data_IF_187028043685
#
_entry.id   IF_187028043685
#
_cell.length_a   1.000
_cell.length_b   1.000
_cell.length_c   1.000
_cell.angle_alpha   90.00
_cell.angle_beta   90.00
_cell.angle_gamma   90.00
#
_symmetry.space_group_name_H-M   'P 1'
#
loop_
_entity.id
_entity.type
_entity.pdbx_description
1 polymer ?
#
# COMPACT_ATOMS: atom_id res chain seq x y z
N UNK A 1 -94.47 28.66 -29.31
CA UNK A 1 -94.39 27.73 -28.09
C UNK A 1 -92.71 26.52 -28.77
N UNK A 2 -92.12 26.90 -28.51
CA UNK A 2 -90.42 26.17 -28.96
C UNK A 2 -89.57 26.60 -29.21
N UNK A 3 -89.41 28.04 -28.88
CA UNK A 3 -87.47 28.36 -28.89
C UNK A 3 -87.16 27.10 -27.74
N UNK A 4 -86.28 27.00 -27.40
CA UNK A 4 -85.12 26.99 -26.38
C UNK A 4 -84.71 25.69 -26.15
N UNK A 5 -84.54 24.46 -26.97
CA UNK A 5 -83.69 23.54 -26.63
C UNK A 5 -82.47 22.94 -27.54
N UNK A 6 -82.23 23.54 -28.22
CA UNK A 6 -81.22 23.09 -28.56
C UNK A 6 -79.65 23.88 -28.60
N UNK A 7 -79.87 25.26 -27.80
CA UNK A 7 -79.05 26.04 -27.75
C UNK A 7 -77.66 25.67 -26.74
N UNK A 8 -78.03 24.08 -25.70
CA UNK A 8 -76.90 23.91 -24.98
C UNK A 8 -75.67 22.57 -25.70
N UNK A 9 -76.09 22.48 -26.81
CA UNK A 9 -75.10 21.03 -27.12
C UNK A 9 -74.39 21.53 -28.31
N UNK A 10 -73.88 23.23 -29.04
CA UNK A 10 -73.39 24.32 -29.88
C UNK A 10 -72.16 24.43 -29.02
N UNK A 11 -72.27 24.75 -27.51
CA UNK A 11 -70.91 25.77 -27.06
C UNK A 11 -70.00 24.47 -26.69
N UNK A 12 -70.38 23.17 -26.72
CA UNK A 12 -69.07 22.60 -26.19
C UNK A 12 -68.58 21.60 -27.45
N UNK A 13 -68.77 21.50 -28.50
CA UNK A 13 -68.13 21.13 -29.49
C UNK A 13 -67.15 22.25 -30.34
N UNK A 14 -67.78 23.50 -29.78
CA UNK A 14 -66.43 24.59 -31.13
C UNK A 14 -65.01 24.72 -30.13
N UNK A 15 -64.93 23.81 -28.63
CA UNK A 15 -63.71 24.17 -27.65
C UNK A 15 -62.72 23.57 -28.49
N UNK A 16 -63.21 22.21 -28.94
CA UNK A 16 -62.25 21.11 -29.31
C UNK A 16 -61.44 21.70 -30.49
N UNK A 17 -62.17 21.82 -31.46
CA UNK A 17 -61.62 22.61 -32.64
C UNK A 17 -60.61 24.03 -32.92
N UNK A 18 -60.63 24.23 -31.27
CA UNK A 18 -60.05 25.89 -31.66
C UNK A 18 -58.44 26.12 -31.18
N UNK A 19 -58.04 24.14 -30.85
CA UNK A 19 -56.71 24.02 -30.37
C UNK A 19 -56.22 22.65 -31.04
N UNK A 20 -56.35 22.27 -32.32
CA UNK A 20 -55.96 21.23 -32.80
C UNK A 20 -54.60 21.78 -33.39
N UNK A 21 -54.53 23.07 -34.16
CA UNK A 21 -53.56 23.89 -34.68
C UNK A 21 -52.54 23.91 -33.80
N UNK A 22 -52.89 23.90 -32.54
CA UNK A 22 -51.64 24.25 -31.46
C UNK A 22 -51.16 23.01 -30.80
N UNK A 23 -51.79 21.94 -31.10
CA UNK A 23 -51.24 20.64 -30.98
C UNK A 23 -50.61 20.13 -32.03
N UNK A 24 -51.24 20.68 -33.13
CA UNK A 24 -49.90 19.94 -34.14
C UNK A 24 -48.78 21.34 -34.40
N UNK A 25 -48.70 22.64 -34.37
CA UNK A 25 -48.04 23.34 -33.88
C UNK A 25 -46.52 22.53 -33.17
N UNK A 26 -46.94 22.73 -31.56
CA UNK A 26 -45.89 21.79 -30.74
C UNK A 26 -45.48 20.64 -30.72
N UNK A 27 -46.30 19.68 -31.81
CA UNK A 27 -45.55 18.44 -32.35
C UNK A 27 -44.92 19.19 -33.41
N UNK A 28 -45.20 19.75 -34.34
CA UNK A 28 -44.17 19.71 -35.73
C UNK A 28 -42.81 21.05 -34.30
N UNK A 29 -43.10 21.83 -33.62
CA UNK A 29 -41.65 22.26 -32.98
C UNK A 29 -41.15 21.21 -32.33
N UNK A 30 -41.68 20.13 -31.55
CA UNK A 30 -40.86 19.26 -31.17
C UNK A 30 -40.31 18.08 -32.00
N UNK A 31 -40.47 17.94 -33.31
CA UNK A 31 -40.13 17.09 -34.08
C UNK A 31 -38.71 18.03 -34.66
N UNK A 32 -38.99 19.52 -35.48
CA UNK A 32 -37.48 20.08 -35.12
C UNK A 32 -36.54 20.47 -34.24
N UNK A 33 -37.41 20.32 -32.73
CA UNK A 33 -36.10 20.21 -32.28
C UNK A 33 -35.29 19.05 -31.53
N UNK A 34 -36.07 18.00 -32.26
CA UNK A 34 -35.44 16.44 -32.29
C UNK A 34 -34.16 15.82 -33.73
N UNK A 35 -35.26 16.78 -34.37
CA UNK A 35 -34.03 16.52 -36.02
C UNK A 35 -32.74 17.98 -35.77
N UNK A 36 -32.93 19.04 -35.22
CA UNK A 36 -31.55 19.64 -34.80
C UNK A 36 -31.15 19.07 -33.71
N UNK A 37 -31.42 18.59 -32.61
CA UNK A 37 -30.77 17.94 -31.75
C UNK A 37 -29.79 16.96 -32.50
N UNK A 38 -30.39 15.60 -33.47
CA UNK A 38 -29.97 14.73 -34.35
C UNK A 38 -29.08 15.00 -35.01
N UNK A 39 -28.86 16.15 -35.85
CA UNK A 39 -28.39 16.75 -37.22
C UNK A 39 -26.94 17.75 -36.30
N UNK A 40 -27.59 17.89 -35.02
CA UNK A 40 -26.25 18.76 -34.58
C UNK A 40 -24.89 18.16 -34.48
N UNK A 41 -23.95 18.55 -35.15
CA UNK A 41 -22.15 18.06 -35.12
C UNK A 41 -22.27 17.54 -33.77
N UNK A 42 -21.20 16.46 -33.03
CA UNK A 42 -20.76 16.35 -31.88
C UNK A 42 -19.53 16.74 -31.89
N UNK A 43 -18.97 17.49 -30.72
CA UNK A 43 -17.88 17.84 -30.99
C UNK A 43 -17.11 16.12 -30.86
N UNK A 44 -16.49 16.14 -31.91
CA UNK A 44 -15.81 15.01 -31.63
C UNK A 44 -14.55 15.40 -30.71
N UNK A 45 -14.48 14.60 -29.83
CA UNK A 45 -13.71 14.71 -28.61
C UNK A 45 -11.80 14.45 -29.05
N UNK A 46 -10.92 15.34 -29.52
CA UNK A 46 -10.42 15.65 -29.69
C UNK A 46 -8.74 14.19 -29.29
N UNK A 47 -8.77 13.40 -29.84
CA UNK A 47 -7.92 12.45 -29.78
C UNK A 47 -6.75 12.77 -29.10
N UNK A 48 -6.93 12.59 -27.82
CA UNK A 48 -5.34 12.70 -27.19
C UNK A 48 -4.03 12.21 -27.82
N UNK A 49 -3.41 12.78 -28.01
CA UNK A 49 -2.23 12.03 -28.86
C UNK A 49 -1.71 11.21 -27.82
N UNK A 50 -1.75 9.42 -28.43
CA UNK A 50 -1.09 8.47 -27.55
C UNK A 50 0.24 8.96 -27.10
N UNK A 51 0.58 8.83 -26.00
CA UNK A 51 1.96 9.01 -25.99
C UNK A 51 2.94 8.32 -26.21
N UNK A 52 3.25 8.97 -27.61
CA UNK A 52 4.67 8.43 -28.55
C UNK A 52 5.68 8.58 -27.76
N UNK A 53 6.29 6.97 -26.81
CA UNK A 53 7.91 6.89 -26.24
C UNK A 53 8.82 7.42 -27.60
N UNK A 54 9.45 8.45 -27.62
CA UNK A 54 10.54 8.94 -28.42
C UNK A 54 11.71 7.70 -28.34
N UNK A 55 12.35 6.99 -29.24
CA UNK A 55 13.37 6.09 -29.37
C UNK A 55 14.47 6.30 -28.53
N UNK A 56 14.99 8.18 -28.46
CA UNK A 56 15.89 8.81 -27.64
C UNK A 56 15.50 8.51 -26.32
N UNK A 57 14.40 8.55 -25.99
CA UNK A 57 13.90 8.16 -24.61
C UNK A 57 14.09 6.84 -23.85
N UNK A 58 13.83 5.94 -24.57
CA UNK A 58 14.41 4.33 -24.06
C UNK A 58 15.33 4.12 -24.38
N UNK A 59 16.09 4.98 -25.12
CA UNK A 59 17.35 4.59 -24.90
C UNK A 59 18.52 5.47 -23.25
N UNK A 60 17.91 6.60 -23.43
CA UNK A 60 18.74 7.15 -22.44
C UNK A 60 18.06 6.50 -20.95
N UNK A 61 16.51 5.76 -20.96
CA UNK A 61 16.52 5.29 -19.62
C UNK A 61 17.13 3.88 -19.25
N UNK A 62 17.76 2.93 -20.35
CA UNK A 62 18.62 1.99 -20.35
C UNK A 62 19.86 2.35 -19.91
N UNK A 63 20.46 3.62 -20.28
CA UNK A 63 21.54 4.41 -19.93
C UNK A 63 21.97 4.73 -18.05
N UNK A 64 20.82 4.57 -17.21
CA UNK A 64 21.45 5.40 -16.54
C UNK A 64 21.90 4.11 -15.47
N UNK A 65 22.98 4.55 -15.39
CA UNK A 65 23.86 3.93 -14.18
C UNK A 65 23.92 4.41 -13.13
N UNK A 66 24.28 3.54 -12.08
CA UNK A 66 24.20 3.58 -10.69
C UNK A 66 25.08 3.04 -10.08
N UNK A 67 25.83 3.95 -8.50
CA UNK A 67 26.82 3.74 -7.76
C UNK A 67 26.57 3.21 -6.76
N UNK A 68 26.74 1.52 -6.80
CA UNK A 68 26.26 1.07 -5.38
C UNK A 68 28.34 0.27 -4.95
N UNK A 69 27.81 0.50 -3.11
CA UNK A 69 28.83 0.05 -2.70
C UNK A 69 28.70 -1.55 -1.99
N UNK A 70 29.74 -2.22 -2.20
CA UNK A 70 29.53 -3.87 -2.13
C UNK A 70 30.46 -4.24 -0.75
N UNK A 71 30.11 -4.85 0.05
CA UNK A 71 30.61 -5.14 1.43
C UNK A 71 30.80 -6.60 2.03
N UNK A 72 31.97 -6.98 2.82
CA UNK A 72 31.71 -8.14 3.31
C UNK A 72 32.39 -9.38 2.79
N UNK A 73 31.48 -10.43 2.52
CA UNK A 73 31.99 -11.80 1.71
C UNK A 73 31.91 -12.07 0.32
N UNK A 74 32.35 -10.59 -0.20
CA UNK A 74 32.51 -10.73 -1.24
C UNK A 74 33.73 -10.60 -1.64
N UNK A 75 34.66 -11.46 -2.99
CA UNK A 75 36.02 -10.98 -3.69
C UNK A 75 36.55 -10.00 -3.27
N UNK A 76 36.17 -8.83 -4.09
CA UNK A 76 36.38 -7.61 -4.42
C UNK A 76 35.30 -6.91 -3.81
N UNK A 77 35.06 -6.33 -2.32
CA UNK A 77 34.76 -5.29 -1.97
C UNK A 77 34.69 -3.83 -2.22
N UNK A 78 33.68 -2.92 -2.52
CA UNK A 78 34.63 -1.79 -3.58
C UNK A 78 33.02 -1.09 -3.86
N UNK A 79 33.45 0.28 -4.48
CA UNK A 79 32.14 0.73 -5.15
C UNK A 79 32.34 0.48 -6.54
N UNK A 80 31.42 0.06 -7.16
CA UNK A 80 31.36 -0.21 -8.77
C UNK A 80 29.85 0.75 -9.34
N UNK A 81 30.45 1.19 -10.47
CA UNK A 81 29.15 1.66 -11.21
C UNK A 81 28.73 0.96 -12.43
N UNK A 82 27.15 1.01 -11.95
CA UNK A 82 26.22 -0.04 -12.94
C UNK A 82 25.26 0.46 -13.74
N UNK A 83 24.75 -0.31 -14.82
CA UNK A 83 23.43 0.19 -14.97
C UNK A 83 22.35 -0.19 -14.35
N UNK A 84 21.04 0.77 -14.18
CA UNK A 84 20.10 0.60 -12.66
C UNK A 84 19.34 -0.72 -13.61
N UNK A 85 19.25 -1.01 -14.31
CA UNK A 85 18.83 -1.94 -14.73
C UNK A 85 18.82 -3.96 -14.38
N UNK A 86 20.41 -3.43 -13.98
CA UNK A 86 21.26 -4.82 -13.14
C UNK A 86 20.11 -5.03 -11.58
N UNK A 87 20.94 -6.31 -11.66
CA UNK A 87 20.26 -6.93 -10.14
C UNK A 87 21.47 -6.94 -9.09
N UNK A 88 20.93 -7.10 -8.19
CA UNK A 88 22.07 -7.00 -6.58
C UNK A 88 22.60 -8.15 -7.25
N UNK A 89 22.01 -9.28 -7.50
CA UNK A 89 23.08 -10.75 -8.41
C UNK A 89 24.66 -10.11 -9.02
N UNK A 90 23.88 -9.46 -10.41
CA UNK A 90 25.08 -9.01 -11.28
C UNK A 90 26.18 -8.11 -10.52
N UNK A 91 25.69 -7.35 -9.43
CA UNK A 91 26.91 -6.65 -9.41
C UNK A 91 27.63 -7.49 -8.21
N UNK A 92 27.43 -8.58 -7.43
CA UNK A 92 27.76 -9.46 -6.59
C UNK A 92 28.81 -10.56 -7.70
N UNK A 93 28.10 -10.67 -8.73
CA UNK A 93 29.34 -11.15 -9.57
C UNK A 93 30.45 -10.07 -10.55
N UNK A 94 29.94 -9.16 -10.23
CA UNK A 94 31.04 -7.81 -10.95
C UNK A 94 32.18 -8.02 -9.98
N UNK A 95 31.91 -8.04 -8.76
CA UNK A 95 32.44 -8.43 -7.20
C UNK A 95 33.14 -9.67 -7.40
N UNK A 96 33.23 -10.39 -8.33
CA UNK A 96 33.97 -12.00 -8.22
C UNK A 96 33.34 -12.49 -7.85
N UNK A 97 31.77 -12.38 -7.48
CA UNK A 97 31.30 -13.37 -6.90
C UNK A 97 31.01 -13.83 -5.29
N UNK A 98 30.26 -14.64 -4.48
CA UNK A 98 30.45 -14.84 -3.29
C UNK A 98 31.65 -15.53 -2.65
N UNK A 99 31.93 -15.24 -1.84
CA UNK A 99 33.17 -16.03 -0.69
C UNK A 99 32.49 -17.14 -0.22
N UNK A 100 33.62 -18.25 -0.01
CA UNK A 100 33.02 -19.48 0.88
C UNK A 100 32.60 -19.49 2.42
N UNK A 101 33.00 -18.06 2.79
CA UNK A 101 32.45 -17.18 4.44
C UNK A 101 31.22 -16.30 3.95
N UNK A 102 30.68 -16.44 2.69
CA UNK A 102 29.31 -16.00 2.74
C UNK A 102 28.06 -16.91 3.65
N UNK A 103 27.46 -16.01 4.37
CA UNK A 103 25.95 -17.01 4.54
C UNK A 103 25.00 -16.99 3.93
N UNK A 104 24.66 -18.28 3.44
CA UNK A 104 23.68 -18.48 2.26
C UNK A 104 22.13 -17.81 2.96
N UNK A 105 22.21 -18.13 3.72
CA UNK A 105 20.99 -17.75 4.99
C UNK A 105 20.43 -16.55 5.16
N UNK A 106 21.52 -15.65 4.69
CA UNK A 106 21.82 -14.30 5.51
C UNK A 106 21.81 -13.39 3.92
N UNK A 107 21.88 -13.98 2.74
CA UNK A 107 21.68 -12.85 1.55
C UNK A 107 21.16 -11.73 1.41
N UNK A 108 21.57 -10.35 0.87
CA UNK A 108 20.66 -10.07 0.56
C UNK A 108 19.80 -10.17 -0.77
N UNK A 109 18.54 -8.88 -0.81
CA UNK A 109 17.64 -10.31 -1.85
C UNK A 109 18.57 -9.79 -3.64
N UNK A 110 18.76 -10.53 -3.71
CA UNK A 110 19.46 -11.33 -5.34
C UNK A 110 18.68 -10.58 -6.29
N UNK A 111 17.46 -10.99 -6.34
CA UNK A 111 16.82 -10.52 -7.38
C UNK A 111 16.78 -9.14 -7.30
N UNK A 112 16.32 -8.07 -6.61
CA UNK A 112 16.09 -6.40 -6.54
C UNK A 112 16.53 -5.84 -7.71
N UNK A 113 16.76 -4.64 -8.02
CA UNK A 113 16.74 -3.63 -9.24
C UNK A 113 18.34 -3.17 -7.87
N UNK A 114 19.04 -2.61 -9.02
CA UNK A 114 20.17 -1.79 -8.33
C UNK A 114 19.60 -0.28 -8.27
N UNK A 115 20.07 0.22 -6.88
CA UNK A 115 19.65 1.62 -6.39
C UNK A 115 20.89 2.23 -6.26
N UNK A 116 20.97 3.38 -7.13
CA UNK A 116 21.76 4.64 -6.65
C UNK A 116 22.50 4.81 -5.32
N UNK A 117 23.31 4.90 -4.94
CA UNK A 117 23.77 5.53 -3.41
C UNK A 117 23.23 4.38 -2.27
N UNK A 118 23.17 3.11 -2.91
CA UNK A 118 22.99 2.14 -2.02
C UNK A 118 24.26 0.89 -1.25
N UNK A 119 24.59 0.88 -0.20
CA UNK A 119 25.32 -0.09 0.43
C UNK A 119 24.59 -1.25 0.21
N UNK A 120 25.45 -2.52 -0.15
CA UNK A 120 25.08 -3.92 -0.35
C UNK A 120 26.07 -4.53 0.66
N UNK A 121 25.23 -5.53 1.64
CA UNK A 121 26.01 -6.14 2.50
C UNK A 121 25.95 -7.78 2.23
N UNK A 122 26.82 -8.52 2.24
CA UNK A 122 27.11 -9.49 2.33
C UNK A 122 27.52 -10.21 3.70
N UNK A 123 26.73 -10.41 4.69
CA UNK A 123 27.03 -11.39 5.52
C UNK A 123 28.28 -12.41 5.56
N UNK A 124 28.81 -12.47 6.50
CA UNK A 124 30.08 -13.39 6.82
C UNK A 124 29.01 -14.56 7.74
N UNK A 125 29.57 -15.40 7.73
CA UNK A 125 28.49 -17.14 8.31
C UNK A 125 28.57 -16.68 10.06
N UNK A 126 27.77 -16.48 10.55
CA UNK A 126 27.15 -16.55 12.14
C UNK A 126 27.22 -14.43 12.47
N UNK A 127 27.60 -13.83 11.01
CA UNK A 127 27.13 -12.57 11.16
C UNK A 127 25.86 -12.12 10.12
N UNK A 128 25.03 -12.82 10.33
CA UNK A 128 23.82 -12.37 9.72
C UNK A 128 23.10 -11.16 10.98
N UNK A 129 22.40 -10.33 10.49
CA UNK A 129 22.25 -9.27 11.31
C UNK A 129 20.68 -9.24 11.49
N UNK A 130 21.08 -10.55 12.67
CA UNK A 130 19.69 -10.55 13.52
C UNK A 130 18.39 -9.64 13.52
N UNK A 131 17.75 -9.93 12.65
CA UNK A 131 16.67 -8.37 12.88
C UNK A 131 16.58 -8.16 14.41
N UNK A 132 16.48 -6.61 14.46
CA UNK A 132 15.68 -5.85 15.61
C UNK A 132 14.97 -7.05 16.30
N UNK A 133 15.17 -7.41 17.60
CA UNK A 133 14.14 -8.60 18.23
C UNK A 133 12.85 -7.73 18.29
N UNK A 134 12.38 -8.22 17.61
CA UNK A 134 10.38 -8.10 17.92
C UNK A 134 10.30 -7.87 19.14
N UNK A 135 9.57 -6.67 20.07
CA UNK A 135 9.21 -6.56 21.10
C UNK A 135 8.45 -7.93 21.41
N UNK A 136 8.53 -8.54 22.25
CA UNK A 136 7.66 -9.71 22.85
C UNK A 136 6.75 -8.82 23.51
N UNK A 137 5.23 -9.70 23.19
CA UNK A 137 3.83 -8.99 23.58
C UNK A 137 4.13 -9.76 24.96
N UNK A 138 3.95 -9.33 26.13
CA UNK A 138 3.18 -9.67 27.32
C UNK A 138 2.27 -10.15 27.81
N UNK A 139 1.44 -9.97 26.81
CA UNK A 139 0.11 -10.31 26.87
C UNK A 139 -0.47 -11.69 26.26
N UNK A 140 0.34 -12.18 25.10
CA UNK A 140 0.22 -13.06 24.27
C UNK A 140 1.50 -14.59 24.37
N UNK A 141 2.65 -13.78 24.82
CA UNK A 141 3.71 -14.15 24.88
C UNK A 141 3.65 -15.84 25.78
N UNK A 142 4.28 -16.94 25.40
CA UNK A 142 4.73 -18.42 26.03
C UNK A 142 5.50 -18.10 26.95
N UNK A 143 5.16 -19.29 27.71
CA UNK A 143 6.73 -19.69 29.26
C UNK A 143 7.96 -19.29 28.40
N UNK A 144 7.87 -20.26 27.71
CA UNK A 144 9.31 -20.36 27.04
C UNK A 144 9.70 -19.08 26.48
N UNK A 145 8.76 -18.49 26.25
CA UNK A 145 8.69 -17.17 25.12
C UNK A 145 9.37 -15.55 26.10
N UNK A 146 8.72 -16.07 27.15
CA UNK A 146 9.17 -14.95 28.37
C UNK A 146 10.69 -14.95 28.95
N UNK A 147 10.97 -16.37 28.81
CA UNK A 147 12.32 -16.86 29.41
C UNK A 147 13.52 -16.39 28.65
N UNK A 148 13.12 -16.44 27.24
CA UNK A 148 14.27 -15.63 26.09
C UNK A 148 14.47 -14.27 26.51
N UNK A 149 13.74 -13.67 27.21
CA UNK A 149 14.12 -12.10 27.40
C UNK A 149 14.93 -11.85 28.51
N UNK A 150 16.41 -11.33 28.23
CA UNK A 150 17.26 -10.74 29.21
C UNK A 150 16.82 -10.37 30.39
N UNK A 151 16.87 -10.80 31.37
CA UNK A 151 16.28 -10.27 33.06
C UNK A 151 15.28 -11.04 33.10
N UNK A 152 14.77 -11.52 32.48
CA UNK A 152 13.16 -12.81 32.81
C UNK A 152 13.68 -14.03 33.18
N UNK A 153 12.98 -14.23 35.09
CA UNK A 153 13.02 -15.59 35.36
C UNK A 153 12.08 -16.49 35.62
N UNK A 154 12.03 -17.58 35.47
CA UNK A 154 11.23 -18.19 35.63
C UNK A 154 10.02 -18.47 36.69
N UNK A 155 9.94 -17.65 37.98
CA UNK A 155 9.39 -17.66 39.24
C UNK A 155 8.19 -16.13 38.26
N UNK A 156 9.13 -15.33 37.72
CA UNK A 156 8.45 -13.77 36.96
C UNK A 156 7.45 -14.06 35.77
N UNK A 157 7.91 -15.36 35.00
CA UNK A 157 7.58 -15.62 33.84
C UNK A 157 6.32 -16.32 33.95
N UNK A 158 5.96 -17.11 35.36
CA UNK A 158 4.74 -17.69 35.92
C UNK A 158 3.96 -16.92 36.31
N UNK A 159 4.22 -15.76 37.16
CA UNK A 159 3.53 -14.52 38.10
C UNK A 159 2.81 -14.08 36.95
N UNK A 160 3.66 -13.83 35.85
CA UNK A 160 3.06 -12.98 34.76
C UNK A 160 2.11 -13.54 33.89
N UNK A 161 2.11 -15.17 33.70
CA UNK A 161 1.10 -15.98 33.10
C UNK A 161 -0.34 -15.66 33.32
N UNK A 162 0.20 -16.52 35.05
CA UNK A 162 -0.94 -16.11 36.62
C UNK A 162 -1.83 -14.73 36.60
N UNK A 163 -0.98 -13.95 36.32
CA UNK A 163 -1.67 -12.25 36.60
C UNK A 163 -2.84 -12.12 35.30
N UNK A 164 -2.17 -12.64 33.90
CA UNK A 164 -3.30 -12.82 33.22
C UNK A 164 -4.35 -13.59 32.65
N UNK A 165 -4.05 -14.17 33.50
CA UNK A 165 -5.13 -15.23 33.50
C UNK A 165 -6.40 -14.62 34.81
N UNK A 166 -5.53 -14.49 35.92
CA UNK A 166 -7.11 -13.93 37.11
C UNK A 166 -7.26 -12.48 36.70
N UNK A 167 -6.41 -11.17 35.94
CA UNK A 167 -7.21 -9.72 35.49
C UNK A 167 -6.74 -9.68 34.82
N UNK A 168 -6.94 -10.96 33.22
CA UNK A 168 -7.34 -10.56 32.17
C UNK A 168 -6.37 -9.78 31.56
N UNK A 169 -4.81 -9.80 31.59
CA UNK A 169 -3.86 -9.45 31.19
C UNK A 169 -3.35 -8.22 31.43
N UNK A 170 -2.11 -7.22 31.07
CA UNK A 170 -1.70 -5.98 31.31
C UNK A 170 -2.20 -5.14 30.40
N UNK A 171 -2.36 -3.91 30.88
CA UNK A 171 -3.09 -2.67 30.05
C UNK A 171 -1.56 -1.55 29.80
N UNK A 172 -0.77 -1.43 30.73
CA UNK A 172 0.55 -0.77 30.17
C UNK A 172 1.84 -1.85 31.07
N UNK A 173 3.19 -1.73 30.19
CA UNK A 173 4.09 -1.90 31.11
C UNK A 173 4.81 -1.64 32.05
N UNK A 174 3.72 -0.41 32.26
CA UNK A 174 4.23 0.20 33.73
C UNK A 174 3.67 -0.69 34.85
N UNK A 175 2.72 -1.20 35.12
CA UNK A 175 1.93 -2.66 35.68
C UNK A 175 2.79 -3.49 36.29
N UNK A 176 3.71 -4.15 34.90
CA UNK A 176 5.08 -5.05 35.06
C UNK A 176 5.88 -4.79 36.82
N UNK A 177 5.98 -3.13 36.80
CA UNK A 177 6.53 -3.07 37.93
C UNK A 177 5.87 -3.01 39.67
N UNK A 178 4.85 -2.53 39.24
CA UNK A 178 4.03 -2.32 40.46
C UNK A 178 2.95 -3.57 40.67
N UNK A 179 2.66 -4.48 39.80
CA UNK A 179 2.32 -5.50 40.24
C UNK A 179 3.31 -6.66 40.49
N UNK A 180 4.41 -7.33 40.61
CA UNK A 180 5.38 -8.18 40.32
C UNK A 180 6.43 -7.25 41.04
N UNK A 181 6.40 -6.29 41.67
CA UNK A 181 7.92 -5.41 42.77
C UNK A 181 8.81 -5.37 42.23
N UNK A 182 8.67 -5.48 40.55
CA UNK A 182 10.02 -5.29 39.92
C UNK A 182 11.35 -4.06 40.75
N UNK A 183 12.42 -4.28 40.53
CA UNK A 183 13.73 -3.18 40.85
C UNK A 183 13.28 -2.05 39.62
N UNK A 184 13.97 -1.29 39.50
CA UNK A 184 14.10 -0.33 38.65
C UNK A 184 15.03 -0.71 37.26
N UNK A 185 16.02 -1.61 37.65
CA UNK A 185 17.33 -1.81 36.84
C UNK A 185 16.30 -3.10 36.15
N UNK A 186 15.84 -4.15 36.63
CA UNK A 186 15.01 -5.09 36.24
C UNK A 186 14.03 -4.84 35.09
N UNK A 187 13.07 -3.74 35.57
CA UNK A 187 11.92 -3.21 34.82
C UNK A 187 12.54 -2.88 33.56
N UNK A 188 13.69 -1.96 33.53
CA UNK A 188 14.18 -1.21 32.47
C UNK A 188 14.58 -1.94 31.69
N UNK A 189 15.50 -3.19 31.98
CA UNK A 189 16.00 -3.96 31.13
C UNK A 189 14.81 -5.15 30.19
N UNK A 190 13.43 -5.82 30.81
CA UNK A 190 12.44 -5.86 30.38
C UNK A 190 11.77 -5.23 29.34
N UNK A 191 11.41 -4.06 29.81
CA UNK A 191 10.88 -3.23 28.80
C UNK A 191 11.61 -2.35 27.41
N UNK A 192 12.90 -3.21 27.61
CA UNK A 192 13.58 -2.84 26.00
C UNK A 192 13.39 -3.83 24.70
N UNK A 193 12.70 -5.18 25.72
CA UNK A 193 12.48 -5.90 24.82
C UNK A 193 10.51 -6.73 25.04
N UNK A 194 10.33 -5.89 25.40
CA UNK A 194 8.74 -6.33 26.13
C UNK A 194 7.74 -5.11 25.16
N UNK A 195 6.68 -5.44 25.09
CA UNK A 195 5.39 -4.74 24.94
C UNK A 195 3.94 -4.86 24.86
N UNK A 196 3.42 -4.05 25.31
CA UNK A 196 1.79 -4.99 25.30
C UNK A 196 1.02 -4.34 24.30
N UNK A 197 -0.13 -5.20 24.01
CA UNK A 197 -0.75 -4.56 22.28
C UNK A 197 -2.65 -4.49 22.83
#
# INVERSE_FOLDING_TARGET
MRQHTELRKTRLLGWLYRHDWQLAAVLAVAVIGVAVYVLWPRPTPAATPAPVISADEVDAAQERTVIVYLSGAVRSPGLYTLASTLRVSDAIVAAGGLTDAADPNCLPNLAAHLKDAKQIAVPFIGHCAKGKKAKLDINTATREQLLLVPGMDGALADAIIKYREDFGGFLALTELKSAMGLDASTYKQLAKSLTVN
#
